data_IF_053432939896
#
_entry.id   IF_053432939896
#
_cell.length_a   1.000
_cell.length_b   1.000
_cell.length_c   1.000
_cell.angle_alpha   90.00
_cell.angle_beta   90.00
_cell.angle_gamma   90.00
#
_symmetry.space_group_name_H-M   'P 1'
#
loop_
_entity.id
_entity.type
_entity.pdbx_description
1 polymer ?
#
# COMPACT_ATOMS: atom_id res chain seq x y z
N UNK A 1 1.63 24.94 36.61
CA UNK A 1 2.19 24.83 35.14
C UNK A 1 3.92 24.11 35.31
N UNK A 2 3.92 22.95 34.60
CA UNK A 2 4.99 22.32 34.24
C UNK A 2 5.44 22.99 32.51
N UNK A 3 6.84 22.84 32.38
CA UNK A 3 7.28 23.33 31.17
C UNK A 3 7.89 21.44 31.18
N UNK A 4 7.59 21.18 29.98
CA UNK A 4 7.82 20.16 29.43
C UNK A 4 8.53 20.01 27.87
N UNK A 5 9.90 19.42 27.79
CA UNK A 5 10.56 19.87 26.21
C UNK A 5 9.91 18.40 25.63
N UNK A 6 9.46 18.64 24.73
CA UNK A 6 8.68 17.32 23.58
C UNK A 6 9.92 17.50 22.43
N UNK A 7 9.72 16.45 21.51
CA UNK A 7 10.18 16.02 20.59
C UNK A 7 9.47 15.08 19.42
N UNK A 8 9.34 15.87 18.44
CA UNK A 8 8.46 14.46 16.81
C UNK A 8 9.84 13.60 16.90
N UNK A 9 8.89 12.77 17.02
CA UNK A 9 10.24 11.01 15.85
C UNK A 9 10.51 11.61 15.04
N UNK A 10 11.24 11.68 14.10
CA UNK A 10 11.35 11.01 12.78
C UNK A 10 11.53 12.87 12.20
N UNK A 11 11.57 13.93 12.87
CA UNK A 11 11.76 15.10 12.22
C UNK A 11 12.78 15.74 12.56
N UNK A 12 13.60 16.52 11.63
CA UNK A 12 14.65 17.76 12.44
C UNK A 12 14.10 18.88 13.00
N UNK A 13 14.91 18.89 13.85
CA UNK A 13 14.86 20.23 14.76
C UNK A 13 13.76 20.40 15.63
N UNK A 14 13.18 19.40 16.03
CA UNK A 14 11.47 19.02 16.36
C UNK A 14 11.69 19.30 18.47
N UNK A 15 12.59 19.34 18.95
CA UNK A 15 12.76 19.92 20.10
C UNK A 15 11.49 20.96 20.73
N UNK A 16 11.23 21.33 21.00
CA UNK A 16 10.12 22.48 21.79
C UNK A 16 9.62 22.60 23.10
N UNK A 17 9.55 23.40 23.12
CA UNK A 17 9.24 23.76 24.95
C UNK A 17 7.57 23.75 24.76
N UNK A 18 7.04 23.04 25.97
CA UNK A 18 5.48 22.89 25.83
C UNK A 18 4.95 23.08 27.45
N UNK A 19 4.68 24.85 27.66
CA UNK A 19 3.79 25.07 29.12
C UNK A 19 2.38 24.50 29.29
N UNK A 20 2.35 23.45 30.10
CA UNK A 20 1.07 22.89 30.66
C UNK A 20 1.00 22.76 32.16
N UNK A 21 -0.20 23.11 32.53
CA UNK A 21 -0.47 22.90 34.34
C UNK A 21 -0.58 21.38 34.74
N UNK A 22 -0.51 21.12 35.95
CA UNK A 22 0.02 19.72 36.49
C UNK A 22 -1.48 19.24 36.70
N UNK A 23 -2.32 20.01 36.88
CA UNK A 23 -3.94 19.49 37.22
C UNK A 23 -4.49 18.76 35.63
N UNK A 24 -3.84 19.49 34.52
CA UNK A 24 -4.32 19.44 33.12
C UNK A 24 -4.24 17.97 32.85
N UNK A 25 -4.95 17.59 31.68
CA UNK A 25 -4.60 16.10 31.48
C UNK A 25 -3.64 15.42 30.18
N UNK A 26 -3.44 14.42 29.88
CA UNK A 26 -2.35 14.49 29.21
C UNK A 26 -3.27 14.75 27.38
N UNK A 27 -4.31 14.52 27.64
CA UNK A 27 -5.35 15.15 26.32
C UNK A 27 -4.87 16.37 26.13
N UNK A 28 -5.47 17.43 27.12
CA UNK A 28 -5.16 18.80 27.25
C UNK A 28 -2.96 19.18 26.12
N UNK A 29 -2.46 18.02 26.86
CA UNK A 29 -1.27 18.42 26.40
C UNK A 29 -1.01 17.72 24.76
N UNK A 30 -1.96 17.04 24.24
CA UNK A 30 -1.78 16.54 22.72
C UNK A 30 -2.63 18.03 22.08
N UNK A 31 -3.36 18.64 22.80
CA UNK A 31 -3.91 20.11 22.54
C UNK A 31 -3.02 20.89 21.94
N UNK A 32 -1.98 21.20 23.07
CA UNK A 32 -1.16 22.14 23.64
C UNK A 32 -0.18 22.29 22.29
N UNK A 33 0.72 20.60 22.12
CA UNK A 33 1.10 20.60 21.06
C UNK A 33 1.27 21.02 20.05
N UNK A 34 -0.38 20.31 19.67
CA UNK A 34 -0.47 20.54 18.32
C UNK A 34 -0.77 22.21 17.97
N UNK A 35 -1.16 22.98 18.64
CA UNK A 35 -1.24 24.41 18.72
C UNK A 35 -0.41 25.02 18.42
N UNK A 36 1.06 24.33 19.00
CA UNK A 36 2.35 24.92 19.20
C UNK A 36 2.78 24.66 17.92
N UNK A 37 2.89 23.49 17.69
CA UNK A 37 3.61 23.01 15.96
C UNK A 37 2.66 22.76 15.23
N UNK A 38 1.36 23.57 14.68
CA UNK A 38 0.45 23.77 13.60
C UNK A 38 0.93 23.35 12.29
N UNK A 39 2.08 24.36 11.80
CA UNK A 39 2.54 23.96 10.44
C UNK A 39 2.64 22.85 10.16
N UNK A 40 3.86 21.94 11.55
CA UNK A 40 4.14 20.55 11.10
C UNK A 40 3.28 19.37 11.53
N UNK A 41 1.79 19.83 11.99
CA UNK A 41 0.92 19.16 12.29
C UNK A 41 -0.52 19.51 11.76
N UNK A 42 -0.54 19.89 10.78
CA UNK A 42 -1.14 20.98 10.36
C UNK A 42 -2.29 19.70 9.61
N UNK A 43 -2.05 18.39 9.29
CA UNK A 43 -2.67 16.97 8.66
C UNK A 43 -2.76 16.42 9.63
N UNK A 44 -2.65 16.41 11.05
CA UNK A 44 -3.06 15.15 12.20
C UNK A 44 -4.00 16.03 13.20
N UNK A 45 -4.97 15.02 13.76
CA UNK A 45 -5.63 15.83 14.80
C UNK A 45 -5.55 15.59 15.72
N UNK A 46 -4.80 16.02 16.66
CA UNK A 46 -4.10 16.36 17.97
C UNK A 46 -4.47 15.02 18.99
N UNK A 47 -6.06 14.50 18.82
CA UNK A 47 -6.16 13.22 19.56
C UNK A 47 -5.23 12.39 19.05
N UNK A 48 -4.65 11.78 17.93
CA UNK A 48 -4.25 11.02 17.58
C UNK A 48 -2.91 11.03 17.86
N UNK A 49 -2.42 12.00 18.01
CA UNK A 49 -0.80 12.15 18.54
C UNK A 49 -0.64 11.19 19.76
N UNK A 50 0.23 9.80 19.78
CA UNK A 50 0.80 8.88 21.04
C UNK A 50 2.05 9.60 21.47
N UNK A 51 1.84 9.70 22.85
CA UNK A 51 3.07 10.71 23.52
C UNK A 51 3.57 9.11 24.37
N UNK A 52 4.97 9.65 24.19
CA UNK A 52 5.50 8.53 25.57
C UNK A 52 6.42 9.26 26.43
N UNK A 53 6.49 9.15 27.71
CA UNK A 53 7.13 9.62 28.43
C UNK A 53 8.90 9.28 28.32
N UNK A 54 9.75 9.90 28.54
CA UNK A 54 11.22 9.41 28.11
C UNK A 54 11.46 9.12 29.25
N UNK A 55 12.02 7.96 29.45
CA UNK A 55 13.05 7.25 30.30
C UNK A 55 14.06 6.48 29.95
N UNK A 56 15.38 6.75 30.32
CA UNK A 56 16.59 5.84 30.40
C UNK A 56 16.17 4.80 31.15
N UNK A 57 16.93 3.87 30.97
CA UNK A 57 17.11 2.90 31.80
C UNK A 57 17.66 2.73 33.03
N UNK A 58 18.55 3.89 33.40
CA UNK A 58 18.81 3.90 34.76
C UNK A 58 17.29 5.09 35.72
N UNK A 59 16.59 5.25 34.89
CA UNK A 59 15.04 5.87 35.45
C UNK A 59 15.19 7.46 35.70
N UNK A 60 16.23 7.65 34.34
CA UNK A 60 16.38 9.45 34.49
C UNK A 60 15.76 9.88 33.08
N UNK A 61 15.63 10.81 32.65
CA UNK A 61 15.41 11.71 31.95
C UNK A 61 16.76 11.86 30.51
N UNK A 62 16.31 11.61 29.55
CA UNK A 62 16.62 11.81 28.67
C UNK A 62 17.75 13.06 28.22
N UNK A 63 19.35 13.29 28.55
CA UNK A 63 19.40 14.22 28.29
C UNK A 63 19.76 15.31 26.37
N UNK A 64 19.85 16.17 26.13
CA UNK A 64 19.94 16.94 25.00
C UNK A 64 21.42 16.64 24.43
N UNK A 65 22.15 16.37 24.92
CA UNK A 65 23.53 16.13 24.62
C UNK A 65 24.32 14.21 24.52
N UNK A 66 23.13 13.37 24.90
CA UNK A 66 23.03 12.19 24.24
C UNK A 66 22.95 11.91 23.19
N UNK A 67 23.80 10.65 22.94
CA UNK A 67 23.83 10.13 21.68
C UNK A 67 22.50 10.01 20.50
N UNK A 68 21.42 9.41 21.35
CA UNK A 68 20.18 9.10 21.45
C UNK A 68 19.09 10.44 20.84
N UNK A 69 19.75 11.73 21.71
CA UNK A 69 18.88 12.79 21.75
C UNK A 69 19.31 13.52 20.36
N UNK A 70 21.48 13.39 19.90
CA UNK A 70 21.47 13.96 19.20
C UNK A 70 20.94 13.47 17.44
N UNK A 71 20.78 12.76 17.67
CA UNK A 71 20.03 11.80 16.17
C UNK A 71 18.76 11.94 15.90
N UNK A 72 17.98 12.14 17.28
CA UNK A 72 16.52 12.19 17.18
C UNK A 72 16.80 13.69 16.90
N UNK A 73 17.33 14.81 16.84
CA UNK A 73 17.27 16.37 16.28
C UNK A 73 17.53 16.43 14.98
N UNK A 74 18.73 15.67 14.50
CA UNK A 74 18.71 15.14 13.09
C UNK A 74 17.65 14.63 11.58
N UNK A 75 16.42 14.21 13.13
CA UNK A 75 15.41 13.19 12.48
C UNK A 75 15.81 11.58 12.09
N UNK A 76 16.75 11.01 12.33
CA UNK A 76 17.63 10.04 13.12
C UNK A 76 16.77 9.07 13.99
N UNK A 77 15.72 8.43 13.83
CA UNK A 77 15.76 7.19 15.13
C UNK A 77 16.67 6.46 15.48
N UNK A 78 16.84 6.49 16.83
CA UNK A 78 18.36 5.73 17.46
C UNK A 78 17.44 4.49 18.00
N UNK A 79 18.32 3.17 18.03
CA UNK A 79 17.52 2.11 18.61
C UNK A 79 17.40 2.18 20.48
N UNK A 80 17.66 3.09 20.75
CA UNK A 80 17.01 3.95 22.40
C UNK A 80 15.65 4.60 22.60
N UNK A 81 15.41 5.45 21.19
CA UNK A 81 14.26 6.21 21.25
C UNK A 81 12.77 5.14 20.43
N UNK A 82 13.39 4.15 19.37
CA UNK A 82 12.53 3.59 19.09
C UNK A 82 12.31 2.33 20.15
N UNK A 83 13.08 1.69 21.17
CA UNK A 83 12.46 1.00 22.88
C UNK A 83 11.76 1.99 23.15
N UNK A 84 11.90 3.33 23.40
CA UNK A 84 10.99 4.45 24.24
C UNK A 84 10.05 4.28 23.42
N UNK A 85 9.50 4.31 22.55
CA UNK A 85 8.28 4.46 21.51
C UNK A 85 7.53 2.78 21.53
N UNK A 86 8.40 1.75 22.02
CA UNK A 86 7.68 0.67 22.27
C UNK A 86 7.02 0.16 22.87
N UNK A 87 6.94 1.20 24.19
CA UNK A 87 6.24 0.64 25.55
C UNK A 87 4.66 1.26 25.55
N UNK A 88 4.08 1.17 26.55
CA UNK A 88 2.58 1.53 26.45
C UNK A 88 2.30 3.28 26.82
N UNK A 89 2.02 4.03 25.74
CA UNK A 89 1.64 5.68 25.57
C UNK A 89 1.15 6.04 26.89
N UNK A 90 1.42 7.37 26.97
CA UNK A 90 0.63 7.62 28.33
C UNK A 90 -0.96 8.05 28.05
N UNK A 91 -1.58 7.78 29.13
CA UNK A 91 -3.11 8.10 29.02
C UNK A 91 -3.87 9.38 28.91
N UNK A 92 -4.41 9.40 27.68
CA UNK A 92 -5.42 10.59 27.93
C UNK A 92 -6.19 11.13 28.46
N UNK A 93 -6.95 10.21 29.30
CA UNK A 93 -7.20 10.66 30.54
C UNK A 93 -6.47 11.24 31.92
N UNK A 94 -5.53 10.99 32.34
CA UNK A 94 -4.44 11.18 33.11
C UNK A 94 -4.37 12.25 33.33
N UNK A 95 -3.98 12.74 34.48
CA UNK A 95 -3.47 14.25 34.97
C UNK A 95 -1.87 14.31 34.62
N UNK A 96 -1.45 15.39 33.96
CA UNK A 96 0.19 15.27 34.37
C UNK A 96 0.83 15.19 35.31
N UNK A 97 0.51 15.48 36.62
CA UNK A 97 0.88 15.35 38.05
C UNK A 97 1.16 13.99 38.51
N UNK A 98 0.12 13.34 38.18
CA UNK A 98 0.03 11.70 37.90
C UNK A 98 0.51 10.79 37.36
N UNK A 99 1.09 11.00 35.91
CA UNK A 99 1.97 10.92 34.85
C UNK A 99 3.49 10.68 35.56
N UNK A 100 3.82 12.32 36.22
CA UNK A 100 4.96 12.53 36.91
C UNK A 100 5.13 11.57 37.69
N UNK A 101 3.92 11.15 38.87
CA UNK A 101 3.73 10.77 40.00
C UNK A 101 4.26 9.22 40.08
N UNK A 102 3.56 8.68 39.56
CA UNK A 102 3.71 6.99 39.06
C UNK A 102 4.90 6.61 38.33
N UNK A 103 5.60 6.81 37.40
CA UNK A 103 6.70 7.08 37.00
C UNK A 103 7.70 7.41 37.92
N UNK A 104 7.57 8.27 39.05
CA UNK A 104 9.10 8.52 39.95
C UNK A 104 9.66 9.65 38.82
N UNK A 105 8.87 10.81 38.08
CA UNK A 105 9.36 12.02 37.92
C UNK A 105 9.14 13.22 38.10
N UNK A 106 9.38 13.16 39.37
CA UNK A 106 8.73 14.35 40.67
C UNK A 106 10.05 14.88 41.42
N UNK A 107 10.13 15.74 41.79
CA UNK A 107 11.02 16.54 43.29
C UNK A 107 11.77 15.90 44.15
N UNK A 108 10.43 15.29 44.29
CA UNK A 108 10.56 13.81 45.76
C UNK A 108 11.86 12.81 45.06
N UNK A 109 12.24 12.47 43.94
CA UNK A 109 12.72 11.46 43.39
C UNK A 109 14.44 12.28 42.52
N UNK A 110 14.43 13.65 42.49
CA UNK A 110 14.96 14.36 42.32
C UNK A 110 14.92 14.27 40.65
N UNK A 111 13.86 13.69 40.01
CA UNK A 111 13.59 13.73 38.49
C UNK A 111 12.46 14.63 38.18
N UNK A 112 12.50 15.87 38.95
CA UNK A 112 11.46 17.08 38.02
C UNK A 112 12.07 17.32 36.63
N UNK A 113 10.91 17.36 35.81
CA UNK A 113 11.57 17.82 34.32
C UNK A 113 12.40 19.19 34.85
N UNK A 114 13.48 19.43 34.13
CA UNK A 114 14.45 20.74 33.98
C UNK A 114 14.71 20.82 32.50
N UNK A 115 15.42 22.09 32.21
CA UNK A 115 16.07 22.35 30.89
C UNK A 115 17.51 21.13 30.44
N UNK A 116 17.34 21.02 29.40
CA UNK A 116 18.39 20.33 28.47
C UNK A 116 17.94 18.92 28.71
N UNK A 117 16.83 18.51 28.76
CA UNK A 117 16.29 17.25 28.82
C UNK A 117 15.44 16.88 27.59
N UNK A 118 14.46 15.93 27.27
CA UNK A 118 13.96 15.58 26.55
C UNK A 118 12.90 14.99 27.52
N UNK A 119 11.54 15.44 27.85
CA UNK A 119 10.46 15.04 28.58
C UNK A 119 9.59 13.71 27.65
N UNK A 120 9.12 14.48 26.77
CA UNK A 120 8.44 13.57 26.29
C UNK A 120 8.20 13.21 24.68
N UNK A 121 8.72 12.15 24.08
CA UNK A 121 8.22 11.87 22.90
C UNK A 121 6.75 11.95 22.12
N UNK A 122 6.97 12.63 21.19
CA UNK A 122 5.71 12.79 20.21
C UNK A 122 5.81 11.83 18.99
N UNK A 123 5.42 10.74 19.13
CA UNK A 123 4.94 10.29 17.40
C UNK A 123 3.42 10.62 17.12
N UNK A 124 3.79 11.16 15.95
CA UNK A 124 2.95 11.46 14.75
C UNK A 124 2.80 9.96 14.09
N UNK A 125 1.14 9.51 14.49
CA UNK A 125 1.23 7.93 13.69
C UNK A 125 0.71 8.60 12.25
N UNK A 126 1.86 8.22 11.47
CA UNK A 126 1.86 8.14 10.27
C UNK A 126 0.49 7.85 9.56
N UNK A 127 -0.11 8.70 9.03
CA UNK A 127 -1.33 8.41 8.53
C UNK A 127 -1.62 7.22 7.68
N UNK A 128 -0.45 6.51 7.33
CA UNK A 128 -0.24 5.13 6.64
C UNK A 128 -0.22 3.59 7.46
N UNK A 129 -0.80 3.86 8.89
CA UNK A 129 -0.30 2.84 9.57
C UNK A 129 -2.31 2.36 10.18
N UNK A 130 -2.84 4.02 10.39
CA UNK A 130 -3.84 3.70 10.79
C UNK A 130 -5.04 2.96 9.82
N UNK A 131 -5.54 2.12 9.98
CA UNK A 131 -6.28 1.64 8.79
C UNK A 131 -6.04 0.26 8.02
N UNK A 132 -5.19 -0.46 8.36
CA UNK A 132 -4.00 -0.97 7.22
C UNK A 132 -4.83 -2.61 8.33
N UNK A 133 -5.45 -3.60 7.58
CA UNK A 133 -5.63 -4.81 7.99
C UNK A 133 -4.39 -5.63 7.35
N UNK A 134 -3.61 -6.06 8.30
CA UNK A 134 -2.22 -6.75 7.96
C UNK A 134 -2.66 -8.57 8.28
N UNK A 135 -2.62 -9.33 7.17
CA UNK A 135 -2.66 -10.61 6.99
C UNK A 135 -1.20 -11.39 6.84
N UNK A 136 -0.69 -12.51 7.25
CA UNK A 136 0.96 -13.45 6.62
C UNK A 136 0.34 -13.55 4.67
N UNK A 137 0.84 -13.64 4.52
CA UNK A 137 1.16 -13.64 3.17
C UNK A 137 2.12 -14.90 2.59
N UNK A 138 2.20 -15.90 1.77
CA UNK A 138 3.70 -16.45 1.65
C UNK A 138 3.68 -15.91 -0.05
N UNK A 139 4.99 -16.00 -0.20
CA UNK A 139 5.31 -15.68 -1.70
C UNK A 139 4.79 -16.88 -2.79
N UNK A 140 4.41 -15.92 -4.05
CA UNK A 140 4.04 -17.07 -5.09
C UNK A 140 5.29 -17.56 -5.98
N UNK A 141 5.62 -18.39 -6.56
CA UNK A 141 6.45 -18.29 -7.60
C UNK A 141 5.86 -18.40 -9.47
N UNK A 142 6.07 -17.40 -9.93
CA UNK A 142 6.03 -17.92 -11.44
C UNK A 142 6.82 -18.86 -11.77
N UNK A 143 6.22 -19.49 -12.68
CA UNK A 143 6.71 -21.19 -13.45
C UNK A 143 6.10 -21.09 -14.73
N UNK A 144 7.14 -20.48 -15.74
CA UNK A 144 7.06 -20.11 -17.18
C UNK A 144 6.38 -21.59 -17.95
N UNK A 145 6.51 -22.76 -17.10
CA UNK A 145 5.63 -24.34 -18.17
C UNK A 145 4.70 -24.15 -16.86
N UNK A 146 4.29 -23.78 -16.13
CA UNK A 146 2.90 -23.80 -15.39
C UNK A 146 1.79 -23.70 -16.72
N UNK A 147 1.15 -24.54 -16.60
CA UNK A 147 -0.16 -24.79 -17.14
C UNK A 147 -1.30 -23.60 -16.33
N UNK A 148 -1.32 -23.83 -15.11
CA UNK A 148 -2.50 -23.29 -14.29
C UNK A 148 -1.47 -22.37 -12.87
N UNK A 149 -1.84 -21.32 -12.78
CA UNK A 149 -2.17 -20.53 -11.49
C UNK A 149 -3.13 -20.20 -10.79
N UNK A 150 -2.74 -20.04 -9.35
CA UNK A 150 -3.93 -20.82 -8.05
C UNK A 150 -3.69 -19.57 -7.52
N UNK A 151 -5.18 -18.71 -7.44
CA UNK A 151 -5.12 -17.22 -6.32
C UNK A 151 -5.90 -17.78 -5.38
N UNK A 152 -5.47 -17.97 -4.25
CA UNK A 152 -6.30 -18.07 -3.42
C UNK A 152 -7.08 -17.13 -2.69
N UNK A 153 -8.60 -17.50 -1.87
CA UNK A 153 -9.31 -16.03 -1.56
C UNK A 153 -9.23 -15.21 -0.51
N UNK A 154 -8.12 -15.67 0.37
CA UNK A 154 -7.30 -14.76 0.97
C UNK A 154 -6.07 -13.40 0.15
N UNK A 155 -6.07 -13.85 -0.86
CA UNK A 155 -4.99 -13.04 -1.19
C UNK A 155 -5.52 -11.95 -2.18
N UNK A 156 -7.41 -12.58 -2.34
CA UNK A 156 -7.90 -11.44 -3.67
C UNK A 156 -8.99 -11.01 -2.77
N UNK A 157 -9.72 -11.40 -1.14
CA UNK A 157 -10.57 -9.97 -0.91
C UNK A 157 -9.73 -9.07 -0.48
N UNK A 158 -10.64 -8.00 -0.05
CA UNK A 158 -10.37 -6.86 -0.31
C UNK A 158 -9.26 -6.05 -1.44
N UNK A 159 -9.41 -6.97 -2.21
CA UNK A 159 -8.26 -6.38 -4.19
C UNK A 159 -8.99 -5.28 -4.92
N UNK A 160 -10.25 -5.84 -4.78
CA UNK A 160 -11.45 -4.99 -5.69
C UNK A 160 -11.49 -6.21 -7.13
N UNK A 161 -11.00 -7.46 -6.98
CA UNK A 161 -10.95 -8.47 -7.37
C UNK A 161 -12.23 -9.56 -6.85
N UNK A 162 -13.02 -10.34 -7.49
CA UNK A 162 -13.58 -10.75 -6.72
C UNK A 162 -13.27 -11.89 -5.44
N UNK A 163 -13.91 -11.92 -4.62
CA UNK A 163 -13.40 -12.16 -3.18
C UNK A 163 -13.54 -14.06 -3.47
N UNK A 164 -13.24 -14.84 -4.33
CA UNK A 164 -12.89 -15.89 -4.35
C UNK A 164 -11.87 -16.72 -5.05
N UNK A 165 -11.79 -18.25 -4.80
CA UNK A 165 -10.50 -18.62 -4.95
C UNK A 165 -10.53 -18.61 -7.10
N UNK A 166 -9.27 -18.17 -7.51
CA UNK A 166 -9.15 -18.11 -8.96
C UNK A 166 -8.37 -19.39 -9.53
N UNK A 167 -8.54 -20.12 -10.31
CA UNK A 167 -7.42 -20.80 -10.72
C UNK A 167 -7.55 -20.04 -12.27
N UNK A 168 -6.03 -19.56 -12.73
CA UNK A 168 -5.89 -18.93 -14.03
C UNK A 168 -5.72 -20.33 -14.53
N UNK A 169 -5.75 -20.01 -16.13
CA UNK A 169 -4.90 -20.74 -17.54
C UNK A 169 -4.35 -20.09 -18.16
N UNK A 170 -2.85 -20.19 -17.68
CA UNK A 170 -1.70 -19.96 -18.02
C UNK A 170 -2.01 -19.57 -20.19
N UNK A 171 -2.72 -19.17 -20.49
CA UNK A 171 -2.10 -19.12 -22.07
C UNK A 171 -1.56 -18.58 -22.05
N UNK A 172 -1.16 -18.03 -23.63
CA UNK A 172 0.11 -17.71 -23.94
C UNK A 172 -0.30 -15.68 -23.89
N UNK A 173 -1.01 -15.29 -23.89
CA UNK A 173 -1.48 -13.93 -23.48
C UNK A 173 -1.09 -13.55 -21.92
N UNK A 174 -1.58 -14.39 -20.96
CA UNK A 174 -0.89 -14.67 -19.77
C UNK A 174 0.76 -14.23 -19.18
N UNK A 175 1.32 -15.48 -20.13
CA UNK A 175 2.31 -14.92 -20.41
C UNK A 175 3.50 -14.00 -20.92
N UNK A 176 2.77 -13.49 -21.67
CA UNK A 176 3.36 -12.47 -22.42
C UNK A 176 2.81 -11.01 -21.55
N UNK A 177 2.05 -10.80 -20.49
CA UNK A 177 1.72 -10.06 -19.61
C UNK A 177 3.03 -9.92 -18.68
N UNK A 178 2.64 -11.16 -17.99
CA UNK A 178 4.20 -11.80 -17.11
C UNK A 178 5.22 -10.87 -17.12
N UNK A 179 5.67 -11.72 -18.74
CA UNK A 179 7.21 -11.27 -19.61
C UNK A 179 7.04 -9.57 -19.24
N UNK A 180 6.25 -8.84 -19.77
CA UNK A 180 6.28 -7.34 -20.10
C UNK A 180 6.51 -6.67 -18.70
N UNK A 181 5.51 -7.09 -17.68
CA UNK A 181 5.51 -6.70 -16.25
C UNK A 181 7.21 -6.89 -15.82
N UNK A 182 7.72 -8.07 -15.95
CA UNK A 182 9.20 -8.25 -15.76
C UNK A 182 10.10 -7.65 -15.89
N UNK A 183 10.15 -7.72 -17.61
CA UNK A 183 11.08 -6.95 -18.30
C UNK A 183 11.38 -5.69 -18.54
N UNK A 184 9.95 -5.17 -19.08
CA UNK A 184 10.12 -3.72 -19.58
C UNK A 184 9.77 -2.42 -18.16
N UNK A 185 8.64 -3.50 -17.41
CA UNK A 185 8.20 -2.59 -16.09
C UNK A 185 9.10 -2.86 -15.18
N UNK A 186 9.45 -4.10 -14.52
CA UNK A 186 10.28 -4.03 -13.13
C UNK A 186 11.76 -3.46 -13.61
N UNK A 187 12.60 -4.43 -14.62
CA UNK A 187 13.82 -4.67 -14.95
C UNK A 187 13.83 -3.33 -15.53
N UNK A 188 13.55 -2.89 -16.94
CA UNK A 188 13.80 -1.55 -17.85
C UNK A 188 13.32 -0.57 -17.41
N UNK A 189 12.32 -0.46 -16.21
CA UNK A 189 12.08 1.22 -15.36
C UNK A 189 11.37 1.26 -16.75
N UNK A 190 10.40 0.95 -17.52
CA UNK A 190 9.54 1.94 -18.57
C UNK A 190 7.79 1.86 -17.67
N UNK A 191 7.11 3.00 -17.55
CA UNK A 191 6.31 2.99 -17.78
C UNK A 191 5.16 1.80 -18.31
N UNK A 192 4.36 0.94 -17.17
CA UNK A 192 3.84 0.16 -18.44
C UNK A 192 2.31 0.20 -18.93
N UNK A 193 1.81 -0.29 -19.84
CA UNK A 193 0.18 0.41 -20.09
C UNK A 193 0.06 -1.00 -20.23
N UNK A 194 -0.94 -1.79 -19.38
CA UNK A 194 -1.49 -3.05 -20.18
C UNK A 194 -2.97 -3.10 -20.55
N UNK A 195 -3.02 -3.34 -21.48
CA UNK A 195 -4.34 -2.89 -22.82
C UNK A 195 -5.09 -3.56 -23.22
N UNK A 196 -6.15 -4.09 -22.61
CA UNK A 196 -7.15 -5.37 -23.60
C UNK A 196 -8.45 -5.46 -23.50
N UNK A 197 -9.14 -5.89 -24.13
CA UNK A 197 -10.77 -5.96 -23.97
C UNK A 197 -11.12 -6.35 -22.42
N UNK A 198 -12.53 -5.97 -22.31
CA UNK A 198 -13.10 -6.42 -20.91
C UNK A 198 -13.05 -8.13 -20.95
N UNK A 199 -12.65 -8.50 -19.92
CA UNK A 199 -12.73 -10.48 -19.78
C UNK A 199 -11.48 -10.85 -20.33
N UNK A 200 -10.52 -10.46 -20.83
CA UNK A 200 -9.36 -10.52 -21.69
C UNK A 200 -8.17 -11.42 -20.26
N UNK A 201 -8.59 -11.20 -19.08
CA UNK A 201 -7.81 -11.79 -18.12
C UNK A 201 -6.39 -10.74 -16.99
N UNK A 202 -6.44 -9.67 -17.86
CA UNK A 202 -5.88 -8.19 -17.70
C UNK A 202 -5.27 -8.52 -15.82
N UNK A 203 -6.39 -7.91 -15.02
CA UNK A 203 -6.23 -7.63 -13.53
C UNK A 203 -5.85 -8.96 -12.55
N UNK A 204 -6.63 -10.11 -12.99
CA UNK A 204 -6.33 -11.53 -12.33
C UNK A 204 -4.59 -11.86 -12.91
N UNK A 205 -4.13 -11.08 -14.03
CA UNK A 205 -2.76 -11.78 -14.34
C UNK A 205 -1.45 -10.60 -13.56
N UNK A 206 -2.14 -9.39 -13.50
CA UNK A 206 -0.90 -8.08 -12.69
C UNK A 206 -1.55 -8.87 -11.51
N UNK A 207 -2.36 -9.05 -10.63
CA UNK A 207 -2.43 -10.00 -9.40
C UNK A 207 -1.21 -10.80 -9.39
N UNK A 208 -1.59 -11.85 -10.20
CA UNK A 208 -0.68 -13.01 -10.39
C UNK A 208 0.82 -12.49 -10.42
N UNK A 209 0.95 -11.57 -11.23
CA UNK A 209 2.17 -11.37 -11.23
C UNK A 209 2.93 -10.16 -9.82
N UNK A 210 1.70 -9.30 -9.62
CA UNK A 210 2.11 -8.69 -7.61
C UNK A 210 2.64 -9.50 -7.16
N UNK A 211 2.13 -10.86 -7.06
CA UNK A 211 2.30 -11.72 -5.89
C UNK A 211 3.72 -12.63 -6.00
N UNK A 212 3.82 -12.65 -7.48
CA UNK A 212 5.49 -13.18 -7.85
C UNK A 212 6.49 -12.32 -7.33
N UNK A 213 7.17 -10.96 -7.60
CA UNK A 213 7.72 -10.08 -6.84
C UNK A 213 8.44 -10.38 -6.30
N UNK A 214 9.64 -10.25 -5.75
CA UNK A 214 11.19 -10.55 -5.10
C UNK A 214 10.49 -9.64 -3.68
N UNK A 215 10.06 -9.66 -2.57
CA UNK A 215 9.51 -9.01 -1.51
C UNK A 215 10.38 -8.26 -0.94
N UNK A 216 11.58 -9.01 -0.70
CA UNK A 216 12.73 -8.84 -0.86
C UNK A 216 13.46 -7.64 -0.86
N UNK A 217 13.41 -7.28 -2.05
CA UNK A 217 13.71 -5.77 -2.55
C UNK A 217 12.72 -4.88 -3.10
N UNK A 218 11.42 -5.72 -3.37
CA UNK A 218 10.74 -4.50 -3.55
C UNK A 218 9.24 -4.64 -2.56
N UNK A 219 8.37 -3.65 -2.50
CA UNK A 219 7.19 -3.28 -1.83
C UNK A 219 6.78 -2.96 -3.37
N UNK A 220 5.47 -3.57 -3.09
CA UNK A 220 4.25 -3.97 -4.37
C UNK A 220 3.51 -3.47 -3.73
N UNK A 221 2.66 -2.08 -4.37
CA UNK A 221 1.28 -1.36 -4.47
C UNK A 221 0.44 -1.98 -5.42
N UNK A 222 -0.89 -2.37 -5.00
CA UNK A 222 -2.02 -2.87 -5.63
C UNK A 222 -2.80 -1.62 -5.54
N UNK A 223 -3.65 -0.95 -6.37
CA UNK A 223 -4.61 0.08 -6.58
C UNK A 223 -5.71 -0.40 -7.23
N UNK A 224 -6.67 -0.93 -6.86
CA UNK A 224 -8.13 -1.17 -7.72
C UNK A 224 -8.84 0.40 -7.93
N UNK A 225 -9.17 0.99 -8.54
CA UNK A 225 -9.79 1.71 -8.74
C UNK A 225 -11.40 1.98 -9.12
N UNK A 226 -12.50 2.48 -8.47
CA UNK A 226 -13.73 2.64 -8.83
C UNK A 226 -14.27 3.83 -9.08
N UNK A 227 -15.15 4.33 -9.62
CA UNK A 227 -15.52 5.90 -9.88
C UNK A 227 -16.41 5.89 -8.84
N UNK A 228 -17.56 5.10 -8.51
CA UNK A 228 -18.24 5.55 -7.40
C UNK A 228 -18.21 4.88 -5.92
N UNK A 229 -17.14 4.32 -5.91
CA UNK A 229 -16.90 3.51 -4.33
C UNK A 229 -15.13 3.80 -4.08
N UNK A 230 -14.76 3.86 -2.79
CA UNK A 230 -13.38 4.13 -2.16
C UNK A 230 -12.43 2.69 -3.31
N UNK A 231 -11.19 3.53 -3.25
CA UNK A 231 -10.39 2.81 -4.06
C UNK A 231 -9.68 1.59 -2.73
N UNK A 232 -9.56 0.03 -3.61
CA UNK A 232 -9.45 -1.02 -2.80
C UNK A 232 -7.76 -1.02 -3.23
N UNK A 233 -7.02 -0.81 -1.84
CA UNK A 233 -5.55 -0.81 -1.97
C UNK A 233 -4.64 -2.13 -1.13
N UNK A 234 -3.74 -2.68 -1.74
CA UNK A 234 -3.19 -3.76 -1.40
C UNK A 234 -1.62 -3.61 -1.36
N UNK A 235 -1.24 -3.35 -0.06
CA UNK A 235 0.61 -3.75 -0.20
C UNK A 235 0.87 -4.74 0.36
N UNK A 236 2.20 -5.01 -0.16
CA UNK A 236 2.87 -6.43 -0.37
C UNK A 236 4.32 -6.24 0.38
N UNK A 237 4.51 -6.43 1.71
CA UNK A 237 5.90 -5.77 2.65
C UNK A 237 6.43 -7.46 2.93
N UNK A 238 7.37 -7.62 2.57
CA UNK A 238 7.89 -8.16 3.41
C UNK A 238 6.97 -9.98 3.35
N UNK A 239 6.61 -10.34 4.43
CA UNK A 239 5.59 -11.66 4.59
C UNK A 239 4.26 -11.43 5.08
N UNK A 240 4.02 -9.97 4.72
CA UNK A 240 2.36 -9.45 5.13
C UNK A 240 1.92 -8.94 3.85
N UNK A 241 0.73 -8.89 3.73
CA UNK A 241 -0.45 -8.19 2.98
C UNK A 241 -0.90 -6.90 3.53
N UNK A 242 -1.00 -6.20 3.22
CA UNK A 242 -1.24 -5.35 4.14
C UNK A 242 -3.34 -4.51 2.99
N UNK A 243 -4.35 -4.30 3.74
CA UNK A 243 -5.42 -3.97 2.82
C UNK A 243 -5.73 -2.85 3.62
N UNK A 244 -6.29 -1.58 2.43
CA UNK A 244 -7.25 -0.57 3.14
C UNK A 244 -7.89 0.04 1.94
N UNK A 245 -8.99 0.62 2.31
CA UNK A 245 -10.41 1.63 1.15
C UNK A 245 -9.60 3.52 1.28
N UNK A 246 -8.70 3.15 -0.01
CA UNK A 246 -8.84 4.71 0.56
C UNK A 246 -9.02 5.73 -0.60
N UNK A 247 -9.64 7.12 -1.21
CA UNK A 247 -9.78 8.00 -1.60
C UNK A 247 -8.54 8.70 -2.21
N UNK A 248 -8.56 9.70 -3.43
CA UNK A 248 -7.38 10.48 -3.67
C UNK A 248 -6.91 11.09 -2.94
N UNK A 249 -7.21 12.01 -1.69
CA UNK A 249 -6.65 13.14 -0.61
C UNK A 249 -5.70 11.58 0.04
N UNK A 250 -6.34 10.38 0.17
CA UNK A 250 -4.61 9.83 0.82
C UNK A 250 -3.83 9.06 -0.05
N UNK A 251 -4.00 8.96 -1.43
CA UNK A 251 -3.03 8.33 -2.74
C UNK A 251 -1.95 8.69 -2.38
N UNK A 252 -1.50 9.77 -1.98
CA UNK A 252 0.29 10.21 -1.66
C UNK A 252 1.11 9.51 -0.57
N UNK A 253 -0.03 9.32 0.51
CA UNK A 253 0.29 8.18 1.42
C UNK A 253 0.49 6.82 1.42
N UNK A 254 0.21 6.34 0.48
CA UNK A 254 0.13 5.26 0.14
C UNK A 254 0.91 5.00 -1.19
N UNK A 255 1.54 6.03 -2.36
CA UNK A 255 2.71 5.79 -2.65
C UNK A 255 3.92 6.34 -2.00
N UNK A 256 4.12 6.69 -0.74
CA UNK A 256 4.49 6.75 0.24
C UNK A 256 5.00 5.58 1.01
N UNK A 257 3.99 4.64 1.07
CA UNK A 257 4.13 3.39 2.14
C UNK A 257 5.21 2.45 1.78
N UNK A 258 5.90 2.46 2.59
CA UNK A 258 6.53 0.99 2.78
C UNK A 258 8.59 1.62 3.51
N UNK A 259 9.32 0.95 3.07
CA UNK A 259 10.41 1.05 3.32
C UNK A 259 11.25 1.67 2.33
N UNK A 260 11.75 3.16 2.84
CA UNK A 260 12.61 3.77 1.44
C UNK A 260 13.90 3.65 1.09
N UNK A 261 14.41 1.89 1.88
CA UNK A 261 15.46 1.76 1.40
C UNK A 261 14.95 0.31 0.06
N UNK A 262 13.84 0.43 0.06
CA UNK A 262 13.25 -0.89 -0.71
C UNK A 262 13.27 0.00 -2.06
N UNK A 263 12.62 -0.87 -3.08
CA UNK A 263 12.13 -0.50 -4.77
C UNK A 263 10.95 -0.56 -4.31
N UNK A 264 10.07 0.07 -5.30
CA UNK A 264 8.32 0.38 -4.82
C UNK A 264 8.06 0.07 -6.55
N UNK A 265 7.06 -0.95 -6.43
CA UNK A 265 6.39 -1.39 -7.65
C UNK A 265 4.83 -0.55 -7.31
N UNK A 266 4.34 0.24 -8.08
CA UNK A 266 2.98 0.36 -8.18
C UNK A 266 2.10 -0.22 -9.38
N UNK A 267 0.94 -0.93 -8.89
CA UNK A 267 0.08 -1.19 -9.90
C UNK A 267 -1.16 -0.79 -9.89
N UNK A 268 -1.92 -0.09 -11.27
CA UNK A 268 -3.34 0.46 -10.77
C UNK A 268 -4.06 -0.22 -11.73
N UNK A 269 -5.21 -0.80 -10.95
CA UNK A 269 -6.18 -1.56 -11.76
C UNK A 269 -6.86 -1.20 -12.37
N UNK A 270 -8.24 -1.22 -13.20
CA UNK A 270 -9.13 -1.00 -13.54
C UNK A 270 -9.28 1.22 -14.08
N UNK A 271 -8.06 1.48 -14.09
CA UNK A 271 -7.96 2.63 -14.54
C UNK A 271 -8.73 3.32 -15.47
N UNK A 272 -9.13 4.37 -15.88
CA UNK A 272 -9.88 4.90 -17.59
C UNK A 272 -9.83 5.83 -17.45
N UNK A 273 -9.29 6.83 -18.61
CA UNK A 273 -9.11 8.04 -18.89
C UNK A 273 -10.32 8.89 -18.33
N UNK A 274 -11.32 8.67 -17.57
CA UNK A 274 -12.09 9.53 -16.79
C UNK A 274 -12.02 10.96 -16.09
N UNK A 275 -12.27 11.85 -16.27
CA UNK A 275 -12.11 13.27 -15.32
C UNK A 275 -11.39 12.74 -14.20
N UNK A 276 -12.29 11.80 -13.82
CA UNK A 276 -11.89 11.41 -11.97
C UNK A 276 -10.88 10.98 -11.68
N UNK A 277 -10.27 10.48 -12.67
CA UNK A 277 -8.69 9.77 -12.33
C UNK A 277 -7.63 10.70 -12.72
N UNK A 278 -7.82 11.61 -12.99
CA UNK A 278 -7.02 12.90 -13.81
C UNK A 278 -5.62 12.99 -12.69
N UNK A 279 -6.47 13.83 -11.55
CA UNK A 279 -5.19 13.67 -10.23
C UNK A 279 -4.96 12.38 -10.14
N UNK A 280 -5.39 11.30 -9.90
CA UNK A 280 -4.61 9.82 -9.88
C UNK A 280 -3.19 9.76 -10.83
N UNK A 281 -4.10 9.96 -11.98
CA UNK A 281 -3.22 9.73 -12.90
C UNK A 281 -1.55 10.67 -13.16
N UNK A 282 -2.04 11.59 -12.59
CA UNK A 282 -1.07 12.70 -12.61
C UNK A 282 -0.02 12.37 -11.06
N UNK A 283 -0.28 12.24 -10.31
CA UNK A 283 0.40 11.84 -8.79
C UNK A 283 1.10 10.09 -8.96
N UNK A 284 0.23 9.80 -9.26
CA UNK A 284 1.49 8.51 -9.79
C UNK A 284 2.62 8.84 -10.47
N UNK A 285 2.39 9.29 -11.93
CA UNK A 285 3.13 9.46 -13.21
C UNK A 285 4.66 10.50 -12.35
N UNK A 286 4.46 11.98 -11.54
CA UNK A 286 4.88 12.35 -10.92
C UNK A 286 5.72 11.82 -9.65
N UNK A 287 4.91 10.52 -9.02
CA UNK A 287 5.79 9.60 -8.03
C UNK A 287 6.76 9.13 -8.91
N UNK A 288 6.31 8.62 -9.96
CA UNK A 288 7.34 7.89 -10.90
C UNK A 288 8.19 8.52 -11.38
N UNK A 289 8.09 9.64 -11.82
CA UNK A 289 8.91 10.83 -12.26
C UNK A 289 10.25 11.16 -11.20
N UNK A 290 9.83 10.97 -9.70
CA UNK A 290 10.83 11.20 -8.55
C UNK A 290 12.70 10.89 -8.76
N UNK A 291 13.29 12.10 -9.56
CA UNK A 291 14.58 11.60 -9.69
C UNK A 291 15.37 10.85 -8.08
N UNK A 292 16.12 9.68 -8.62
CA UNK A 292 16.43 8.83 -7.52
C UNK A 292 17.65 7.92 -8.53
N UNK A 293 19.04 8.29 -7.75
CA UNK A 293 20.09 7.73 -8.68
C UNK A 293 20.09 6.63 -9.27
N UNK A 294 18.96 5.43 -8.30
CA UNK A 294 18.79 4.15 -8.26
C UNK A 294 17.62 3.68 -9.16
N UNK A 295 17.06 4.44 -9.95
CA UNK A 295 15.83 4.36 -10.20
C UNK A 295 14.55 3.37 -9.61
N UNK A 296 14.43 3.75 -7.93
CA UNK A 296 13.67 2.83 -7.24
C UNK A 296 11.78 2.39 -7.39
N UNK A 297 11.59 3.85 -8.36
CA UNK A 297 10.23 3.59 -8.68
C UNK A 297 9.80 2.71 -10.09
N UNK A 298 8.34 1.66 -10.03
CA UNK A 298 8.26 1.31 -11.43
C UNK A 298 6.65 1.50 -11.04
N UNK A 299 5.64 1.73 -12.51
CA UNK A 299 4.71 2.26 -12.53
C UNK A 299 4.25 1.08 -13.63
N UNK A 300 2.38 0.57 -13.54
CA UNK A 300 2.25 -0.01 -14.79
C UNK A 300 0.43 0.89 -14.40
N UNK A 301 -0.38 1.08 -15.41
CA UNK A 301 -1.55 0.59 -15.12
C UNK A 301 -2.50 0.08 -16.06
N UNK A 302 -3.62 -1.15 -15.69
CA UNK A 302 -3.91 -1.68 -16.04
C UNK A 302 -5.34 -1.23 -16.30
N UNK A 303 -5.62 -1.40 -18.04
CA UNK A 303 -6.79 -0.46 -18.79
C UNK A 303 -7.56 -1.31 -19.63
N UNK A 304 -8.76 -0.87 -19.88
CA UNK A 304 -9.15 -0.98 -21.79
C UNK A 304 -8.58 -0.61 -22.83
N UNK A 305 -8.35 -1.19 -23.63
CA UNK A 305 -7.97 -0.22 -24.77
C UNK A 305 -8.42 0.59 -24.74
N UNK A 306 -9.87 0.99 -24.79
CA UNK A 306 -10.47 1.97 -25.41
C UNK A 306 -10.03 3.39 -24.22
N UNK A 307 -9.61 2.86 -22.88
CA UNK A 307 -9.65 4.03 -22.22
C UNK A 307 -8.14 5.04 -22.09
N UNK A 308 -6.92 4.26 -22.94
CA UNK A 308 -5.99 4.96 -22.81
C UNK A 308 -6.57 6.20 -23.71
N UNK A 309 -6.90 6.65 -25.04
CA UNK A 309 -6.84 7.43 -25.75
C UNK A 309 -5.37 8.01 -26.36
N UNK A 310 -5.14 9.41 -26.77
CA UNK A 310 -3.73 9.89 -27.25
C UNK A 310 -3.28 10.36 -26.00
N UNK A 311 -1.98 10.44 -25.69
CA UNK A 311 -1.12 10.81 -24.51
C UNK A 311 -0.57 11.75 -25.34
N UNK A 312 0.13 12.75 -25.07
CA UNK A 312 1.10 13.81 -25.20
C UNK A 312 2.03 12.99 -25.70
N UNK A 313 2.88 13.48 -26.45
CA UNK A 313 4.45 12.77 -26.87
C UNK A 313 5.39 12.78 -25.98
N UNK A 314 5.19 14.02 -25.66
CA UNK A 314 6.47 14.81 -24.26
C UNK A 314 5.82 13.66 -23.04
N UNK A 315 5.00 13.30 -22.51
CA UNK A 315 4.73 12.29 -21.69
C UNK A 315 5.22 11.30 -21.82
N UNK A 316 4.76 10.87 -23.00
CA UNK A 316 5.46 9.34 -23.38
C UNK A 316 6.92 9.36 -23.67
N UNK A 317 7.70 10.27 -23.63
CA UNK A 317 8.75 10.72 -23.70
C UNK A 317 9.47 10.71 -22.26
N UNK A 318 9.32 11.47 -21.54
CA UNK A 318 9.63 11.24 -20.20
C UNK A 318 9.73 9.91 -19.39
N UNK A 319 8.23 9.17 -19.39
CA UNK A 319 8.01 8.09 -18.77
C UNK A 319 8.25 7.04 -19.72
N UNK A 320 9.11 6.64 -20.66
CA UNK A 320 9.47 5.77 -21.62
C UNK A 320 8.31 4.38 -21.82
N UNK A 321 6.79 5.77 -22.30
CA UNK A 321 5.98 4.59 -21.96
C UNK A 321 5.61 3.39 -22.44
N UNK A 322 5.59 1.97 -22.27
CA UNK A 322 5.54 1.05 -23.15
C UNK A 322 4.20 0.39 -23.20
N UNK A 323 3.59 -0.35 -23.75
CA UNK A 323 2.02 -1.02 -23.88
C UNK A 323 2.72 -2.35 -24.34
N UNK A 324 1.46 -3.52 -23.92
CA UNK A 324 1.01 -4.29 -23.97
C UNK A 324 -0.33 -4.46 -24.13
N UNK A 325 -0.46 -5.32 -25.57
CA UNK A 325 -2.27 -5.35 -25.87
C UNK A 325 -2.11 -7.12 -25.73
N UNK A 326 -3.28 -7.15 -25.08
CA UNK A 326 -3.75 -8.54 -24.87
C UNK A 326 -5.45 -8.69 -25.66
N UNK A 327 -5.05 -9.91 -26.18
CA UNK A 327 -5.96 -10.13 -27.39
C UNK A 327 -7.31 -11.18 -25.81
N UNK A 328 -8.76 -10.54 -26.96
CA UNK A 328 -9.39 -12.01 -26.90
C UNK A 328 -9.28 -13.67 -26.25
N UNK A 329 -9.72 -14.37 -26.26
CA UNK A 329 -9.70 -15.88 -25.85
C UNK A 329 -10.05 -16.29 -27.27
N UNK A 330 -9.21 -17.01 -27.77
CA UNK A 330 -9.19 -18.14 -28.91
C UNK A 330 -10.31 -18.96 -28.56
N UNK A 331 -10.81 -20.05 -29.74
CA UNK A 331 -11.31 -21.12 -29.33
C UNK A 331 -10.42 -22.68 -28.97
N UNK A 332 -9.68 -22.45 -29.30
CA UNK A 332 -8.81 -23.53 -29.08
C UNK A 332 -8.30 -23.27 -27.26
N UNK A 333 -8.03 -22.09 -26.98
CA UNK A 333 -7.40 -21.85 -25.73
C UNK A 333 -8.81 -22.48 -25.00
N UNK A 334 -9.94 -21.70 -24.87
CA UNK A 334 -11.17 -22.19 -24.19
C UNK A 334 -11.45 -23.40 -24.27
N UNK A 335 -11.44 -24.30 -25.58
CA UNK A 335 -11.17 -25.38 -25.56
C UNK A 335 -10.27 -26.46 -24.70
N UNK A 336 -8.69 -25.96 -24.70
CA UNK A 336 -7.86 -26.24 -23.98
C UNK A 336 -8.14 -26.14 -22.17
N UNK A 337 -8.18 -24.86 -21.83
CA UNK A 337 -9.05 -24.80 -20.53
C UNK A 337 -9.75 -25.47 -19.98
N UNK A 338 -10.72 -25.60 -20.69
CA UNK A 338 -11.97 -26.34 -20.19
C UNK A 338 -11.73 -27.96 -19.92
N UNK A 339 -11.03 -28.53 -20.68
CA UNK A 339 -10.32 -29.90 -20.68
C UNK A 339 -9.95 -29.96 -19.10
N UNK A 340 -9.64 -29.04 -18.52
CA UNK A 340 -10.02 -29.63 -16.62
C UNK A 340 -10.94 -29.45 -16.11
N UNK A 341 -11.21 -30.35 -15.35
CA UNK A 341 -12.39 -30.51 -14.65
C UNK A 341 -12.62 -29.23 -13.82
N UNK A 342 -12.00 -29.18 -13.06
CA UNK A 342 -12.04 -27.72 -11.97
C UNK A 342 -12.79 -26.27 -12.51
N UNK A 343 -12.04 -26.36 -13.76
CA UNK A 343 -12.31 -25.01 -15.02
C UNK A 343 -13.76 -25.18 -15.46
N UNK A 344 -13.93 -26.51 -16.15
CA UNK A 344 -14.77 -26.12 -16.59
C UNK A 344 -16.04 -26.62 -15.80
N UNK A 345 -15.79 -27.12 -14.42
CA UNK A 345 -17.25 -27.09 -13.68
C UNK A 345 -17.27 -25.55 -12.95
N UNK A 346 -16.77 -24.73 -12.96
CA UNK A 346 -16.66 -22.81 -12.18
C UNK A 346 -17.14 -22.62 -13.64
N UNK A 347 -17.17 -22.67 -14.87
CA UNK A 347 -17.68 -22.10 -16.08
C UNK A 347 -19.10 -22.72 -16.34
N UNK A 348 -19.65 -23.84 -16.49
CA UNK A 348 -20.33 -24.01 -16.94
C UNK A 348 -21.52 -23.88 -16.84
N UNK A 349 -21.99 -23.02 -15.75
CA UNK A 349 -22.99 -22.23 -15.47
C UNK A 349 -23.68 -20.81 -16.78
N UNK A 350 -22.24 -20.76 -16.78
CA UNK A 350 -22.50 -19.40 -17.94
C UNK A 350 -22.57 -19.87 -19.35
N UNK A 351 -21.90 -21.10 -19.89
CA UNK A 351 -22.10 -21.61 -20.68
C UNK A 351 -23.41 -22.05 -21.86
N UNK A 352 -24.56 -21.62 -20.81
CA UNK A 352 -26.14 -21.39 -21.53
C UNK A 352 -26.58 -22.81 -21.90
N UNK A 353 -25.69 -24.22 -21.31
CA UNK A 353 -25.94 -24.91 -21.68
C UNK A 353 -27.33 -26.20 -21.61
N UNK A 354 -28.11 -25.64 -20.99
CA UNK A 354 -29.88 -25.72 -20.95
C UNK A 354 -30.13 -26.71 -21.57
N UNK A 355 -30.18 -26.03 -23.05
CA UNK A 355 -31.01 -27.42 -24.58
C UNK A 355 -29.46 -28.49 -24.47
N UNK A 356 -28.22 -28.52 -24.05
CA UNK A 356 -27.24 -29.86 -24.56
C UNK A 356 -27.08 -30.33 -23.52
N UNK A 357 -28.38 -31.24 -22.34
CA UNK A 357 -27.88 -32.02 -21.50
C UNK A 357 -27.05 -33.10 -22.05
N UNK A 358 -27.17 -33.69 -23.35
CA UNK A 358 -26.57 -34.95 -24.02
C UNK A 358 -25.20 -34.37 -24.77
N UNK A 359 -24.90 -33.39 -25.06
CA UNK A 359 -23.82 -33.13 -25.95
C UNK A 359 -22.07 -33.06 -24.92
N UNK A 360 -21.52 -33.15 -25.77
CA UNK A 360 -19.97 -33.56 -25.38
C UNK A 360 -19.87 -32.11 -24.86
N UNK A 361 -18.58 -31.46 -23.87
CA UNK A 361 -18.02 -30.54 -23.58
C UNK A 361 -17.64 -29.93 -24.46
N UNK A 362 -16.71 -29.84 -25.33
CA UNK A 362 -16.72 -29.63 -26.61
C UNK A 362 -17.28 -28.79 -27.34
N UNK A 363 -18.89 -29.06 -27.55
CA UNK A 363 -19.92 -29.00 -28.39
C UNK A 363 -20.32 -28.10 -27.62
N UNK A 364 -20.05 -27.85 -26.07
CA UNK A 364 -20.72 -26.98 -25.09
C UNK A 364 -19.87 -26.06 -25.44
N UNK A 365 -18.60 -25.42 -25.18
CA UNK A 365 -17.85 -24.83 -25.53
C UNK A 365 -17.95 -23.74 -26.48
N UNK A 366 -17.95 -24.39 -28.19
CA UNK A 366 -17.78 -24.21 -29.50
C UNK A 366 -18.96 -23.59 -29.02
N UNK A 367 -20.28 -24.07 -28.71
CA UNK A 367 -21.58 -23.33 -29.32
C UNK A 367 -21.47 -21.77 -28.55
N UNK A 368 -20.94 -21.98 -27.59
CA UNK A 368 -20.95 -20.33 -26.57
C UNK A 368 -20.13 -19.77 -27.38
N UNK A 369 -18.89 -20.39 -27.64
CA UNK A 369 -17.79 -19.35 -28.62
C UNK A 369 -18.21 -18.59 -30.17
N UNK A 370 -18.85 -19.19 -30.61
CA UNK A 370 -20.05 -18.82 -31.70
C UNK A 370 -20.94 -17.80 -31.84
N UNK A 371 -21.72 -17.35 -30.86
CA UNK A 371 -22.53 -16.52 -30.50
C UNK A 371 -21.46 -15.33 -29.51
N UNK A 372 -20.95 -15.32 -28.68
CA UNK A 372 -20.09 -14.94 -27.49
C UNK A 372 -18.80 -14.18 -28.15
N UNK A 373 -18.27 -14.86 -28.84
CA UNK A 373 -16.80 -14.96 -29.82
C UNK A 373 -15.58 -15.06 -28.14
N UNK A 374 -14.71 -14.25 -28.67
CA UNK A 374 -13.30 -14.37 -27.38
C UNK A 374 -13.76 -13.23 -26.17
N UNK A 375 -15.04 -12.94 -25.95
CA UNK A 375 -15.08 -12.00 -25.01
C UNK A 375 -16.36 -12.61 -24.31
N UNK A 376 -16.87 -13.90 -24.09
CA UNK A 376 -17.92 -14.54 -22.89
C UNK A 376 -17.41 -14.44 -21.95
N UNK A 377 -17.79 -12.71 -21.41
CA UNK A 377 -18.60 -12.28 -20.20
C UNK A 377 -19.77 -12.77 -19.83
N UNK A 378 -20.77 -12.60 -20.38
CA UNK A 378 -22.48 -13.01 -20.85
C UNK A 378 -22.58 -14.45 -21.55
#
# INVERSE_FOLDING_TARGET
MVELFCSIVGAPESAFPVNIDADQTVGDLKDAIWLDNKNNLKDVDAKKLQLFLVKTTTGAWLRDDDPAALKLNVGVIHPDIQTMTDVEQLEATWEIKDVLAVNNMTERFGCAPTSRQIHVLVVVPRKSELGWQSARLRPHIYDPGAKYFLLEKEVMDDSGLPPSRLMLYCRPMFHKQIEFMLKNVLEEGHLGWILGSPGTGKSATAMAFALTVDRRAWVVTWIHVDKYLGWRCVCLVGDERKTRVIDITELKQVLEFGDDTKHHLVLVDDWTAADSFTDLTVMCTEWFLQKDIVMKRRLAFICSVADRGKISDNLELMTRAMECKLWSWTLDEYLEATSNDDIFNNVFPYLDASGLSSADRSTIVQTKYYYAGGSCRY
#
